data_IF_611393039960
#
_entry.id   IF_611393039960
#
_cell.length_a   1.000
_cell.length_b   1.000
_cell.length_c   1.000
_cell.angle_alpha   90.00
_cell.angle_beta   90.00
_cell.angle_gamma   90.00
#
_symmetry.space_group_name_H-M   'P 1'
#
loop_
_entity.id
_entity.type
_entity.pdbx_description
1 polymer ?
#
# COMPACT_ATOMS: atom_id res chain seq x y z
N UNK A 1 25.85 23.78 0.71
CA UNK A 1 25.24 22.50 0.71
C UNK A 1 23.60 22.04 0.59
N UNK A 2 23.21 21.27 -0.35
CA UNK A 2 22.12 21.25 -0.45
C UNK A 2 21.19 19.99 0.52
N UNK A 3 20.00 20.78 1.54
CA UNK A 3 19.98 20.03 2.58
C UNK A 3 18.98 18.80 1.63
N UNK A 4 19.43 18.04 1.71
CA UNK A 4 19.44 16.51 0.43
C UNK A 4 18.46 15.42 1.32
N UNK A 5 18.06 16.18 2.89
CA UNK A 5 17.62 14.89 3.59
C UNK A 5 16.47 15.31 3.89
N UNK A 6 15.64 16.58 4.11
CA UNK A 6 14.70 16.26 4.60
C UNK A 6 13.24 16.47 3.35
N UNK A 7 12.64 15.86 3.09
CA UNK A 7 11.47 15.19 2.05
C UNK A 7 10.42 16.61 2.65
N UNK A 8 10.70 17.42 1.53
CA UNK A 8 9.06 18.14 1.22
C UNK A 8 7.67 17.94 1.57
N UNK A 9 7.51 18.48 3.10
CA UNK A 9 6.34 18.06 3.56
C UNK A 9 4.86 18.28 2.98
N UNK A 10 4.95 19.92 2.55
CA UNK A 10 4.19 19.86 1.83
C UNK A 10 3.79 19.50 0.22
N UNK A 11 4.73 18.50 -0.15
CA UNK A 11 4.86 18.15 -1.49
C UNK A 11 4.31 16.59 -0.95
N UNK A 12 4.45 16.10 -0.02
CA UNK A 12 4.43 14.73 0.39
C UNK A 12 3.18 14.44 1.16
N UNK A 13 2.34 15.83 0.99
CA UNK A 13 1.11 15.92 1.67
C UNK A 13 0.52 15.60 0.83
N UNK A 14 0.87 16.43 -0.39
CA UNK A 14 -0.27 16.96 -1.51
C UNK A 14 -0.06 15.19 -2.65
N UNK A 15 1.04 14.60 -2.73
CA UNK A 15 1.00 13.29 -3.20
C UNK A 15 0.22 12.06 -2.72
N UNK A 16 0.60 12.42 -1.07
CA UNK A 16 0.03 11.50 -0.11
C UNK A 16 -1.96 11.66 -0.56
N UNK A 17 -2.32 12.76 -0.67
CA UNK A 17 -3.47 13.11 -0.99
C UNK A 17 -4.36 12.91 -2.54
N UNK A 18 -3.21 12.50 -3.56
CA UNK A 18 -3.56 12.41 -5.07
C UNK A 18 -3.50 10.60 -4.83
N UNK A 19 -2.48 9.81 -4.12
CA UNK A 19 -2.45 8.55 -3.89
C UNK A 19 -3.64 8.23 -3.31
N UNK A 20 -4.47 8.39 -2.42
CA UNK A 20 -5.15 8.24 -1.91
C UNK A 20 -6.45 8.66 -2.76
N UNK A 21 -6.59 9.58 -3.51
CA UNK A 21 -8.00 9.52 -3.92
C UNK A 21 -7.58 8.33 -5.44
N UNK A 22 -6.61 8.10 -5.41
CA UNK A 22 -6.64 7.16 -6.77
C UNK A 22 -6.24 5.14 -6.44
N UNK A 23 -5.77 5.00 -5.06
CA UNK A 23 -5.81 4.06 -4.21
C UNK A 23 -6.48 2.83 -4.29
N UNK A 24 -7.63 3.05 -5.13
CA UNK A 24 -8.82 1.96 -5.50
C UNK A 24 -8.39 1.24 -6.93
N UNK A 25 -8.09 2.30 -7.23
CA UNK A 25 -7.43 1.94 -8.90
C UNK A 25 -6.10 1.11 -8.99
N UNK A 26 -5.27 1.26 -8.07
CA UNK A 26 -4.17 0.25 -7.97
C UNK A 26 -4.57 -1.34 -7.65
N UNK A 27 -4.52 -1.82 -8.91
CA UNK A 27 -4.85 -3.08 -8.74
C UNK A 27 -3.92 -4.15 -8.54
N UNK A 28 -2.88 -3.75 -8.64
CA UNK A 28 -1.58 -4.77 -8.29
C UNK A 28 -0.70 -4.56 -6.75
N UNK A 29 -0.54 -5.14 -6.07
CA UNK A 29 0.27 -5.56 -4.98
C UNK A 29 1.98 -4.71 -5.06
N UNK A 30 2.21 -4.81 -6.22
CA UNK A 30 3.62 -4.04 -6.66
C UNK A 30 3.29 -2.73 -6.92
N UNK A 31 1.74 -1.89 -7.21
CA UNK A 31 1.65 -0.51 -7.45
C UNK A 31 1.38 0.07 -5.21
N UNK A 32 0.24 -0.72 -4.45
CA UNK A 32 0.41 -0.62 -3.33
C UNK A 32 1.37 -0.27 -2.39
N UNK A 33 2.39 -1.59 -2.78
CA UNK A 33 3.84 -1.39 -2.38
C UNK A 33 4.40 -0.28 -2.59
N UNK A 34 4.61 -0.10 -3.76
CA UNK A 34 5.73 1.21 -4.77
C UNK A 34 4.76 2.51 -3.56
N UNK A 35 3.54 2.78 -3.18
CA UNK A 35 2.95 3.66 -2.50
C UNK A 35 3.98 3.62 -1.24
N UNK A 36 4.14 2.18 -0.41
CA UNK A 36 4.12 2.43 1.09
C UNK A 36 5.50 2.36 0.71
N UNK A 37 6.80 1.99 -0.03
CA UNK A 37 8.06 2.18 -0.01
C UNK A 37 8.31 3.67 -0.48
N UNK A 38 7.47 4.63 -1.06
CA UNK A 38 7.43 5.84 -1.72
C UNK A 38 7.79 6.75 -0.15
N UNK A 39 6.65 6.54 0.92
CA UNK A 39 6.49 7.13 2.11
C UNK A 39 7.44 6.85 2.85
N UNK A 40 8.07 5.35 3.06
CA UNK A 40 8.86 4.81 4.10
C UNK A 40 10.26 5.83 3.69
N UNK A 41 10.81 5.60 2.33
CA UNK A 41 11.60 6.16 2.07
C UNK A 41 11.91 7.65 2.11
N UNK A 42 10.66 8.95 2.35
CA UNK A 42 11.10 9.84 2.54
C UNK A 42 10.40 10.08 4.27
N UNK A 43 10.28 9.02 4.88
CA UNK A 43 9.78 8.80 6.44
C UNK A 43 8.75 10.32 6.48
N UNK A 44 7.44 9.84 5.76
CA UNK A 44 6.39 10.46 5.91
C UNK A 44 5.63 9.76 6.36
N UNK A 45 4.79 9.88 7.03
CA UNK A 45 3.48 9.04 7.99
C UNK A 45 2.27 9.86 7.45
N UNK A 46 1.58 9.19 6.33
CA UNK A 46 -0.04 9.80 6.19
C UNK A 46 -1.21 8.43 6.65
N UNK A 47 -1.58 8.53 7.60
CA UNK A 47 -2.40 7.71 8.23
C UNK A 47 -3.32 7.57 7.93
N UNK A 48 -4.31 8.26 6.84
CA UNK A 48 -5.48 8.02 5.92
C UNK A 48 -5.05 7.64 4.84
N UNK A 49 -3.78 8.08 3.87
CA UNK A 49 -3.03 7.26 3.01
C UNK A 49 -2.86 5.59 3.36
N UNK A 50 -2.40 5.57 4.23
CA UNK A 50 -1.78 4.20 5.06
C UNK A 50 -2.69 3.48 5.36
N UNK A 51 -4.16 4.15 5.96
CA UNK A 51 -5.59 3.01 6.38
C UNK A 51 -6.15 2.46 4.41
N UNK A 52 -6.25 3.45 3.79
CA UNK A 52 -6.51 3.26 2.57
C UNK A 52 -5.98 2.36 1.79
N UNK A 53 -4.64 2.43 1.62
CA UNK A 53 -3.65 1.03 0.94
C UNK A 53 -4.10 -0.30 2.05
N UNK A 54 -4.12 0.06 3.38
CA UNK A 54 -4.47 -1.23 3.93
C UNK A 54 -5.70 -1.81 3.67
N UNK A 55 -6.75 -1.28 3.27
CA UNK A 55 -7.96 -1.83 2.84
C UNK A 55 -8.00 -2.31 1.59
N UNK A 56 -7.54 -1.50 0.94
CA UNK A 56 -7.14 -1.58 -0.84
C UNK A 56 -6.34 -3.37 -0.64
N UNK A 57 -5.03 -3.48 0.07
CA UNK A 57 -4.29 -4.49 0.08
C UNK A 57 -5.30 -5.68 0.86
N UNK A 58 -5.98 -5.43 1.16
CA UNK A 58 -6.95 -6.68 2.29
C UNK A 58 -8.27 -7.21 0.99
N UNK A 59 -8.45 -6.22 0.42
CA UNK A 59 -9.48 -6.58 -0.69
C UNK A 59 -8.44 -7.52 -1.75
N UNK A 60 -7.70 -7.42 -2.15
CA UNK A 60 -7.08 -7.72 -3.19
C UNK A 60 -6.30 -9.17 -2.69
N UNK A 61 -6.64 -9.47 -1.39
CA UNK A 61 -5.45 -10.51 -1.07
C UNK A 61 -6.97 -11.91 -0.91
N UNK A 62 -8.09 -10.70 -0.52
CA UNK A 62 -9.61 -11.75 -0.64
C UNK A 62 -10.03 -12.27 -1.96
N UNK A 63 -9.04 -12.03 -3.03
CA UNK A 63 -9.37 -11.91 -4.22
C UNK A 63 -10.37 -11.49 -5.28
N UNK A 64 -10.43 -10.19 -4.77
CA UNK A 64 -10.84 -9.09 -6.00
C UNK A 64 -9.73 -8.39 -6.71
N UNK A 65 -9.12 -8.87 -7.12
CA UNK A 65 -8.02 -7.87 -8.19
C UNK A 65 -8.54 -6.58 -9.27
N UNK A 66 -10.14 -6.53 -8.96
CA UNK A 66 -10.62 -5.67 -9.77
C UNK A 66 -9.85 -6.11 -11.37
N UNK A 67 -10.34 -5.20 -12.40
CA UNK A 67 -10.19 -5.08 -13.95
C UNK A 67 -9.24 -4.39 -14.43
N UNK A 68 -8.43 -4.94 -14.80
CA UNK A 68 -7.82 -3.56 -15.69
C UNK A 68 -8.45 -2.30 -17.13
N UNK A 69 -7.89 -1.35 -17.37
CA UNK A 69 -8.57 -0.17 -17.77
C UNK A 69 -9.27 -1.09 -19.37
N UNK A 70 -9.23 -2.33 -19.52
CA UNK A 70 -9.62 -2.62 -20.63
C UNK A 70 -10.72 -4.15 -20.06
N UNK A 71 -10.75 -4.01 -19.03
CA UNK A 71 -12.58 -4.41 -17.97
C UNK A 71 -11.42 -6.44 -18.14
N UNK A 72 -10.14 -6.21 -18.06
CA UNK A 72 -10.07 -8.11 -17.84
C UNK A 72 -9.28 -8.02 -16.46
N UNK A 73 -9.62 -9.07 -15.89
CA UNK A 73 -9.40 -9.85 -14.60
C UNK A 73 -8.03 -9.51 -14.50
N UNK A 74 -7.34 -8.56 -13.62
CA UNK A 74 -6.07 -8.51 -12.95
C UNK A 74 -5.69 -9.60 -12.41
N UNK A 75 -4.46 -10.56 -13.04
CA UNK A 75 -3.84 -11.60 -12.12
C UNK A 75 -3.24 -11.45 -10.33
N UNK A 76 -3.93 -12.04 -9.70
CA UNK A 76 -3.96 -12.06 -8.27
C UNK A 76 -2.61 -12.64 -8.05
N UNK A 77 -1.46 -12.92 -9.01
CA UNK A 77 -0.26 -13.59 -8.04
C UNK A 77 0.56 -13.03 -7.09
N UNK A 78 0.00 -13.04 -5.84
CA UNK A 78 0.89 -12.15 -4.78
C UNK A 78 1.85 -13.21 -4.48
N UNK A 79 3.23 -13.03 -4.43
CA UNK A 79 3.85 -13.48 -3.25
C UNK A 79 4.04 -13.58 -2.02
N UNK A 80 4.49 -14.12 -0.98
CA UNK A 80 4.54 -13.64 0.57
C UNK A 80 5.17 -12.84 0.68
N UNK A 81 6.72 -12.81 -0.12
CA UNK A 81 7.71 -11.48 -0.08
C UNK A 81 7.31 -10.40 -0.17
N UNK A 82 5.75 -9.93 -0.95
CA UNK A 82 5.36 -8.56 -1.39
C UNK A 82 4.53 -8.04 -0.23
N UNK A 83 3.46 -8.90 0.18
CA UNK A 83 2.59 -8.67 1.46
C UNK A 83 3.96 -8.62 2.73
N UNK A 84 4.78 -9.59 3.06
CA UNK A 84 6.08 -9.02 3.99
C UNK A 84 6.54 -7.34 3.89
N UNK A 85 6.61 -7.19 2.54
CA UNK A 85 7.71 -5.87 2.98
C UNK A 85 6.62 -4.66 2.57
N UNK A 86 4.96 -4.98 2.36
CA UNK A 86 4.12 -4.02 2.57
C UNK A 86 3.83 -3.62 4.36
N UNK A 87 4.24 -5.12 4.79
CA UNK A 87 3.98 -5.18 6.91
C UNK A 87 5.22 -4.01 7.21
N UNK A 88 6.54 -4.51 6.61
CA UNK A 88 7.70 -4.10 6.93
C UNK A 88 7.61 -2.41 7.01
N UNK A 89 7.01 -1.77 5.82
CA UNK A 89 6.87 -0.72 5.38
C UNK A 89 5.66 0.12 6.28
N UNK A 90 4.43 -0.49 6.82
CA UNK A 90 3.80 0.29 8.03
C UNK A 90 4.08 -0.04 9.12
N UNK A 91 4.87 -1.06 9.47
CA UNK A 91 5.74 -0.78 10.42
C UNK A 91 6.93 0.21 11.06
N UNK A 92 7.94 0.02 9.63
CA UNK A 92 8.69 1.25 9.93
C UNK A 92 7.72 2.36 10.13
N UNK A 93 6.49 3.19 9.49
CA UNK A 93 6.19 4.49 9.49
C UNK A 93 4.90 4.26 10.90
N UNK A 94 5.47 3.48 11.95
CA UNK A 94 4.60 3.17 13.17
C UNK A 94 3.44 3.52 12.94
N UNK A 95 2.28 2.41 12.12
CA UNK A 95 0.80 2.37 11.66
C UNK A 95 0.72 0.92 12.21
N UNK A 96 0.01 0.42 12.57
CA UNK A 96 -0.69 -0.54 12.90
C UNK A 96 -1.97 -0.49 12.46
N UNK A 97 -2.78 -1.77 11.63
CA UNK A 97 -3.75 -1.92 10.94
C UNK A 97 -4.03 -3.22 11.21
N UNK A 98 -5.14 -3.28 12.12
CA UNK A 98 -5.73 -4.78 12.54
C UNK A 98 -6.24 -5.82 11.66
N UNK A 99 -7.03 -4.97 10.39
CA UNK A 99 -7.67 -5.62 9.20
C UNK A 99 -6.79 -5.76 8.32
N UNK A 100 -5.61 -5.26 8.01
CA UNK A 100 -4.44 -5.71 6.77
C UNK A 100 -4.00 -7.49 7.80
N UNK A 101 -3.52 -7.30 9.54
CA UNK A 101 -3.08 -8.71 10.10
C UNK A 101 -4.39 -9.79 9.44
N UNK A 102 -5.38 -9.15 9.94
CA UNK A 102 -6.68 -10.47 9.60
C UNK A 102 -6.55 -11.03 8.35
N UNK A 103 -6.71 -9.60 7.10
CA UNK A 103 -6.60 -10.20 5.65
C UNK A 103 -5.56 -11.24 5.29
N UNK A 104 -4.40 -10.42 6.10
CA UNK A 104 -3.12 -11.29 5.55
C UNK A 104 -3.03 -13.01 6.66
N UNK A 105 -3.58 -12.97 7.64
CA UNK A 105 -3.44 -13.72 7.92
C UNK A 105 -4.82 -14.73 7.53
N UNK A 106 -5.19 -14.77 6.84
CA UNK A 106 -6.89 -15.43 6.32
C UNK A 106 -6.28 -15.66 4.97
N UNK A 107 -5.38 -15.02 4.76
CA UNK A 107 -4.71 -15.47 3.06
C UNK A 107 -3.91 -16.50 2.93
N UNK A 108 -2.60 -16.11 4.32
CA UNK A 108 -1.47 -17.16 4.34
C UNK A 108 -2.37 -18.42 4.45
N UNK A 109 -3.48 -18.90 5.06
CA UNK A 109 -4.20 -20.34 5.64
C UNK A 109 -4.88 -20.71 4.31
N UNK A 110 -5.31 -19.74 3.41
CA UNK A 110 -6.09 -20.48 2.38
C UNK A 110 -5.91 -20.27 0.42
N UNK A 111 -4.27 -19.25 0.47
CA UNK A 111 -3.54 -19.59 -0.72
C UNK A 111 -2.63 -20.31 -0.77
#
# INVERSE_FOLDING_TARGET
>A
MANHGAADRPLCHRIAQKARANVNTLDTIFDLRLVVDTFVLVNYRDTDLLSAVAQRVSHVLGGDSGTDHEGKKIPTMFTAEDVAEIFRGFKHLEVENIQLVEAVRDWSVNG
#
